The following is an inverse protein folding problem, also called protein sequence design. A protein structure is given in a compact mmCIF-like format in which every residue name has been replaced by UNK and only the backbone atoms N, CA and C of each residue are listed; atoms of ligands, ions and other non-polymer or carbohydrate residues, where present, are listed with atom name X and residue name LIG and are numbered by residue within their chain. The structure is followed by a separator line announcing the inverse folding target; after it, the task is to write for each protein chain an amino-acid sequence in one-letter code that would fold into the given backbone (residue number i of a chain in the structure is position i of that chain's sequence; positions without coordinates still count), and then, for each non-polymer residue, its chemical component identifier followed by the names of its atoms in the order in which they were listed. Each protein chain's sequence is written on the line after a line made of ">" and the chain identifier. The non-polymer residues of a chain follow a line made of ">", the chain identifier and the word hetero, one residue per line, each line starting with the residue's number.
data_IF_391431194324
#
_entry.id   IF_391431194324
#
_cell.length_a   1.000
_cell.length_b   1.000
_cell.length_c   1.000
_cell.angle_alpha   90.00
_cell.angle_beta   90.00
_cell.angle_gamma   90.00
#
_symmetry.space_group_name_H-M   'P 1'
#
loop_
_entity.id
_entity.type
_entity.pdbx_description
1 polymer ?
#
# COMPACT_ATOMS: atom_id res chain seq x y z
N UNK A 1 6.93 35.49 -8.25
CA UNK A 1 5.72 35.05 -8.62
C UNK A 1 5.72 33.52 -7.63
N UNK A 2 5.87 33.39 -6.34
CA UNK A 2 6.19 32.38 -5.43
C UNK A 2 5.25 31.15 -5.76
N UNK A 3 5.75 29.85 -6.12
CA UNK A 3 5.07 28.90 -6.60
C UNK A 3 5.39 27.99 -5.28
N UNK A 4 3.84 27.94 -4.36
CA UNK A 4 4.05 27.69 -2.94
C UNK A 4 3.08 26.28 -3.44
N UNK A 5 3.63 25.13 -3.48
CA UNK A 5 4.05 24.17 -3.88
C UNK A 5 2.55 23.40 -2.67
N UNK A 6 1.65 22.10 -3.62
CA UNK A 6 1.02 21.36 -3.23
C UNK A 6 1.18 20.69 -2.64
N UNK A 7 1.07 20.32 -0.91
CA UNK A 7 0.64 19.27 -0.39
C UNK A 7 0.20 17.52 -1.33
N UNK A 8 0.51 16.54 -1.55
CA UNK A 8 0.06 15.44 -1.89
C UNK A 8 -0.69 14.51 -1.21
N UNK A 9 -2.16 14.27 -1.34
CA UNK A 9 -2.88 13.19 -0.86
C UNK A 9 -2.80 11.90 -1.72
N UNK A 10 -2.16 11.33 0.01
CA UNK A 10 -2.37 9.82 -0.61
C UNK A 10 -3.58 8.66 -0.52
N UNK A 11 -3.30 8.13 -1.90
CA UNK A 11 -5.02 7.31 -1.79
C UNK A 11 -3.86 6.25 -1.08
N UNK A 12 -5.03 5.04 -0.95
CA UNK A 12 -5.20 3.67 -0.32
C UNK A 12 -3.76 3.04 -1.08
N UNK A 13 -4.15 3.24 -2.12
CA UNK A 13 -3.18 2.12 -3.17
C UNK A 13 -1.90 2.94 -3.27
N UNK A 14 -1.38 4.37 -3.31
CA UNK A 14 0.20 4.66 -2.80
C UNK A 14 0.41 4.19 -1.72
N UNK A 15 -0.06 4.05 -0.81
CA UNK A 15 -0.06 3.58 0.74
C UNK A 15 0.12 2.18 0.53
N UNK A 16 -0.40 1.09 -0.06
CA UNK A 16 0.05 -0.21 -0.67
C UNK A 16 1.07 -0.32 -1.30
N UNK A 17 1.34 0.75 -2.24
CA UNK A 17 2.71 0.56 -3.32
C UNK A 17 3.93 1.41 -2.41
N UNK A 18 3.81 2.14 -1.52
CA UNK A 18 4.81 2.70 -0.71
C UNK A 18 5.51 1.79 0.15
N UNK A 19 4.75 0.84 1.19
CA UNK A 19 4.66 -0.37 1.77
C UNK A 19 5.43 -1.12 1.16
N UNK A 20 4.64 -1.81 0.20
CA UNK A 20 6.06 -3.15 -0.95
C UNK A 20 7.04 -2.03 -1.40
N UNK A 21 7.53 -1.25 -1.76
CA UNK A 21 8.44 -0.28 -2.13
C UNK A 21 9.31 -0.31 -0.76
N UNK A 22 9.17 -0.28 0.72
CA UNK A 22 9.72 -0.42 1.60
C UNK A 22 10.39 -2.11 1.52
N UNK A 23 9.84 -3.40 1.11
CA UNK A 23 10.65 -4.05 1.23
C UNK A 23 11.85 -4.22 0.09
N UNK A 24 11.92 -3.63 -0.97
CA UNK A 24 12.85 -3.97 -2.07
C UNK A 24 11.70 -4.57 -3.17
N UNK A 25 10.84 -5.18 -2.95
CA UNK A 25 10.55 -6.09 -3.67
C UNK A 25 9.53 -5.38 -5.32
N UNK A 26 9.31 -5.99 -6.14
CA UNK A 26 8.90 -5.67 -7.45
C UNK A 26 7.65 -5.99 -7.24
N UNK A 27 6.34 -5.40 -8.23
CA UNK A 27 5.42 -6.29 -8.03
C UNK A 27 5.28 -7.69 -8.23
N UNK A 28 6.05 -8.05 -9.24
CA UNK A 28 5.92 -9.48 -9.40
C UNK A 28 6.51 -10.74 -8.47
N UNK A 29 7.24 -9.92 -7.78
CA UNK A 29 8.23 -10.93 -6.39
C UNK A 29 6.73 -10.60 -5.44
N UNK A 30 6.27 -9.51 -5.06
CA UNK A 30 5.57 -9.49 -3.81
C UNK A 30 4.27 -10.11 -4.24
N UNK A 31 3.96 -10.46 -5.81
CA UNK A 31 2.32 -11.05 -5.91
C UNK A 31 3.11 -12.58 -5.70
N UNK A 32 4.56 -12.96 -5.71
CA UNK A 32 4.82 -14.31 -5.37
C UNK A 32 4.82 -14.85 -4.08
N UNK A 33 5.29 -13.61 -3.31
CA UNK A 33 5.20 -13.67 -1.82
C UNK A 33 3.92 -14.18 -1.36
N UNK A 34 2.86 -13.87 -1.72
CA UNK A 34 1.69 -13.48 -1.64
C UNK A 34 0.78 -14.47 -2.08
N UNK A 35 1.08 -15.06 -2.82
CA UNK A 35 0.52 -16.43 -3.64
C UNK A 35 -0.42 -15.63 -4.74
N UNK A 36 -0.76 -14.72 -5.08
CA UNK A 36 -1.41 -14.15 -6.27
C UNK A 36 -1.11 -13.61 -7.49
N UNK A 37 -2.08 -12.86 -8.14
CA UNK A 37 -1.40 -12.53 -9.51
C UNK A 37 -0.48 -11.14 -9.48
N UNK A 38 0.24 -11.01 -10.14
CA UNK A 38 0.96 -9.70 -10.60
C UNK A 38 -0.08 -8.50 -10.73
N UNK A 39 -1.27 -8.94 -11.54
CA UNK A 39 -2.31 -7.86 -11.58
C UNK A 39 -3.32 -7.65 -10.33
N UNK A 40 -3.00 -8.53 -9.56
CA UNK A 40 -3.71 -8.34 -8.45
C UNK A 40 -3.28 -7.54 -7.40
N UNK A 41 -1.78 -7.51 -7.16
CA UNK A 41 -1.17 -6.40 -6.71
C UNK A 41 -0.62 -4.77 -7.81
N UNK A 42 -0.99 -4.94 -8.76
CA UNK A 42 -1.38 -3.41 -9.81
C UNK A 42 -2.49 -3.07 -9.43
N UNK A 43 -3.55 -3.70 -9.13
CA UNK A 43 -5.28 -3.23 -9.40
C UNK A 43 -5.44 -2.63 -7.61
N UNK A 44 -4.75 -3.24 -7.04
CA UNK A 44 -4.61 -2.76 -5.54
C UNK A 44 -3.69 -1.47 -5.59
N UNK A 45 -2.19 -1.14 -6.15
CA UNK A 45 -1.87 -0.16 -5.99
C UNK A 45 -2.07 1.34 -6.74
N UNK A 46 -3.05 1.15 -7.99
CA UNK A 46 -3.40 2.06 -8.52
C UNK A 46 -4.95 1.45 -8.31
N UNK A 47 -5.20 1.45 -7.16
CA UNK A 47 -7.28 1.66 -6.67
C UNK A 47 -7.84 1.63 -7.98
N UNK A 48 -7.78 0.39 -8.94
CA UNK A 48 -8.56 -0.13 -10.01
C UNK A 48 -9.98 -0.65 -9.52
N UNK A 49 -10.04 -1.79 -8.40
CA UNK A 49 -10.57 -2.48 -7.32
C UNK A 49 -10.93 -1.75 -6.34
N UNK A 50 -11.73 -2.04 -5.53
CA UNK A 50 -12.02 -1.76 -4.13
C UNK A 50 -11.34 -3.26 -3.56
N UNK A 51 -9.87 -2.75 -3.06
CA UNK A 51 -9.22 -3.65 -1.87
C UNK A 51 -10.08 -4.31 -0.84
N UNK A 52 -9.80 -5.09 -1.03
CA UNK A 52 -10.51 -6.24 0.70
C UNK A 52 -9.74 -6.05 1.55
N UNK A 53 -10.79 -6.08 2.63
CA UNK A 53 -9.50 -5.87 4.42
C UNK A 53 -8.55 -7.09 4.29
N UNK A 54 -8.99 -8.12 3.49
CA UNK A 54 -7.97 -9.28 3.43
C UNK A 54 -6.93 -8.89 3.13
N UNK A 55 -7.04 -8.24 1.90
CA UNK A 55 -5.43 -8.07 1.10
C UNK A 55 -4.73 -6.86 1.82
N UNK A 56 -5.32 -5.98 2.79
CA UNK A 56 -4.85 -4.82 3.46
C UNK A 56 -3.80 -5.95 4.46
N UNK A 57 -4.27 -6.90 4.83
CA UNK A 57 -3.60 -8.02 6.03
C UNK A 57 -2.92 -8.49 5.45
N UNK A 58 -2.72 -8.81 4.61
CA UNK A 58 -2.01 -9.85 4.30
C UNK A 58 -0.36 -9.13 3.87
N UNK A 59 -0.86 -7.92 2.87
CA UNK A 59 0.07 -6.75 2.73
C UNK A 59 0.73 -6.45 4.24
N UNK A 60 0.13 -5.85 5.58
CA UNK A 60 0.74 -6.12 6.87
C UNK A 60 1.55 -7.07 7.56
N UNK A 61 1.45 -8.02 6.39
CA UNK A 61 2.12 -9.32 7.53
C UNK A 61 3.42 -9.16 6.83
N UNK A 62 3.22 -8.83 5.36
CA UNK A 62 4.66 -8.96 4.26
C UNK A 62 5.39 -8.04 4.38
N UNK A 63 4.77 -6.64 4.79
CA UNK A 63 5.89 -5.57 4.88
C UNK A 63 5.97 -4.77 6.54
N UNK A 64 5.06 -5.16 7.04
CA UNK A 64 5.17 -5.17 8.93
C UNK A 64 4.05 -3.72 8.65
N UNK A 65 4.05 -3.24 7.88
CA UNK A 65 2.98 -1.99 8.02
C UNK A 65 1.98 -1.92 8.76
N UNK A 66 1.71 -1.44 9.68
CA UNK A 66 -0.21 -1.62 10.81
C UNK A 66 -1.04 -1.18 9.26
N UNK A 67 -1.87 -2.45 9.03
CA UNK A 67 -3.30 -2.44 8.69
C UNK A 67 -4.11 -1.27 8.40
N UNK A 68 -4.38 -0.39 10.11
CA UNK A 68 -4.73 0.71 10.40
C UNK A 68 -4.22 1.99 9.04
N UNK A 69 -2.98 2.15 9.25
CA UNK A 69 -2.08 2.99 8.64
C UNK A 69 -2.19 2.40 6.76
N UNK A 70 -2.36 1.47 6.36
CA UNK A 70 -2.41 1.45 5.13
C UNK A 70 -3.77 1.62 4.56
N UNK A 71 -5.20 1.17 5.61
CA UNK A 71 -6.45 1.69 5.68
C UNK A 71 -6.55 3.07 5.41
N UNK A 72 -6.50 3.78 6.54
CA UNK A 72 -6.61 5.07 6.58
C UNK A 72 -5.46 6.05 6.37
N UNK A 73 -4.25 5.56 6.38
CA UNK A 73 -3.12 6.49 6.30
C UNK A 73 -2.47 7.28 7.87
N UNK A 74 -3.30 6.71 8.84
CA UNK A 74 -3.36 7.11 10.39
C UNK A 74 -2.47 6.18 10.74
N UNK A 75 -1.34 6.69 11.54
CA UNK A 75 -0.07 5.75 12.23
C UNK A 75 -1.35 5.56 13.51
N UNK A 76 -1.07 4.27 14.19
CA UNK A 76 -1.50 3.44 15.33
C UNK A 76 -0.75 4.64 16.38
N UNK A 77 -1.35 5.61 17.56
CA UNK A 77 -1.32 5.92 18.45
C UNK A 77 0.05 4.58 18.55
N UNK A 78 1.47 5.25 18.99
CA UNK A 78 2.44 4.59 19.84
C UNK A 78 2.60 4.90 21.50
N UNK A 79 2.21 3.75 22.08
CA UNK A 79 2.31 4.11 23.88
C UNK A 79 3.48 4.30 23.83
#
# INVERSE_FOLDING_TARGET
>A
MDVVGVIPTFTMGDRLRKAREGTGLTTRQFAAVLGVSQSTITNAENCHTRTRRITLLMWSRVTGVPVMWLETGEAPDNP
#
